data_IF_683550169950
#
_entry.id   IF_683550169950
#
_cell.length_a   1.000
_cell.length_b   1.000
_cell.length_c   1.000
_cell.angle_alpha   90.00
_cell.angle_beta   90.00
_cell.angle_gamma   90.00
#
_symmetry.space_group_name_H-M   'P 1'
#
loop_
_entity.id
_entity.type
_entity.pdbx_description
1 polymer ?
#
# COMPACT_ATOMS: atom_id res chain seq x y z
N UNK A 1 -10.99 -50.75 -3.72
CA UNK A 1 -11.80 -49.70 -3.36
C UNK A 1 -12.54 -50.14 -1.78
N UNK A 2 -12.69 -49.13 -0.63
CA UNK A 2 -12.86 -49.61 0.24
C UNK A 2 -14.40 -48.76 0.26
N UNK A 3 -15.46 -48.92 1.17
CA UNK A 3 -16.88 -48.58 1.29
C UNK A 3 -16.91 -48.27 2.27
N UNK A 4 -17.16 -46.69 3.11
CA UNK A 4 -17.52 -46.44 4.18
C UNK A 4 -18.95 -45.44 4.34
N UNK A 5 -19.52 -45.71 5.61
CA UNK A 5 -20.13 -44.60 6.02
C UNK A 5 -18.94 -43.44 6.48
N UNK A 6 -19.28 -42.40 5.87
CA UNK A 6 -18.91 -40.87 6.59
C UNK A 6 -19.86 -40.14 7.50
N UNK A 7 -18.70 -39.67 8.52
CA UNK A 7 -19.65 -38.69 9.60
C UNK A 7 -18.63 -37.52 9.75
N UNK A 8 -19.32 -36.32 8.96
CA UNK A 8 -18.59 -35.05 9.14
C UNK A 8 -19.05 -34.14 10.28
N UNK A 9 -17.96 -34.01 11.49
CA UNK A 9 -18.65 -32.95 12.35
C UNK A 9 -18.70 -31.41 11.81
N UNK A 10 -19.45 -30.76 11.66
CA UNK A 10 -18.95 -29.47 11.66
C UNK A 10 -20.05 -28.56 12.57
N UNK A 11 -19.37 -26.93 12.90
CA UNK A 11 -20.03 -25.87 14.00
C UNK A 11 -21.69 -26.12 14.19
N UNK A 12 -22.02 -26.25 12.76
CA UNK A 12 -23.63 -26.51 12.63
C UNK A 12 -24.28 -28.02 13.21
N UNK A 13 -23.63 -28.53 13.36
CA UNK A 13 -23.90 -30.45 13.78
C UNK A 13 -23.21 -31.05 13.16
N UNK A 14 -23.42 -32.33 13.04
CA UNK A 14 -22.97 -33.72 12.03
C UNK A 14 -23.70 -33.87 10.85
N UNK A 15 -22.77 -33.77 9.84
CA UNK A 15 -23.58 -34.35 8.76
C UNK A 15 -23.12 -35.37 8.06
N UNK A 16 -23.67 -36.13 7.36
CA UNK A 16 -23.66 -38.10 6.89
C UNK A 16 -24.31 -37.72 5.44
N UNK A 17 -23.38 -38.50 4.83
CA UNK A 17 -24.50 -38.54 3.06
C UNK A 17 -25.14 -39.82 3.35
N UNK A 18 -25.78 -39.69 2.34
CA UNK A 18 -27.25 -40.57 2.41
C UNK A 18 -26.72 -41.96 1.97
N UNK A 19 -25.67 -42.04 1.28
CA UNK A 19 -25.10 -43.25 0.79
C UNK A 19 -23.79 -43.68 1.04
N UNK A 20 -23.16 -45.02 0.82
CA UNK A 20 -22.18 -45.41 1.17
C UNK A 20 -20.78 -44.64 0.29
N UNK A 21 -19.93 -44.01 0.68
CA UNK A 21 -18.76 -44.01 -0.10
C UNK A 21 -17.56 -44.14 -0.34
N UNK A 22 -16.82 -44.39 -1.81
CA UNK A 22 -15.88 -45.19 -1.47
C UNK A 22 -14.51 -44.08 -1.58
N UNK A 23 -13.44 -44.62 -0.77
CA UNK A 23 -12.69 -44.21 -0.38
C UNK A 23 -11.16 -44.95 -0.43
N UNK A 24 -10.60 -44.38 -0.62
CA UNK A 24 -8.67 -44.65 -0.54
C UNK A 24 -8.24 -44.82 0.60
N UNK A 25 -8.31 -45.69 1.16
CA UNK A 25 -6.76 -45.38 1.93
C UNK A 25 -5.82 -45.83 1.55
N UNK A 26 -4.45 -44.75 2.37
CA UNK A 26 -3.10 -44.27 1.39
C UNK A 26 -2.15 -45.20 2.89
N UNK A 27 -1.80 -45.47 3.49
CA UNK A 27 -0.58 -46.71 4.37
C UNK A 27 0.05 -45.79 5.01
N UNK A 28 -0.21 -44.62 4.89
CA UNK A 28 0.75 -43.39 5.78
C UNK A 28 -0.37 -42.38 6.55
N UNK A 29 -0.11 -42.34 8.10
CA UNK A 29 -0.48 -42.01 9.01
C UNK A 29 -0.22 -40.44 9.56
N UNK A 30 -0.73 -39.83 8.34
CA UNK A 30 -0.42 -38.23 7.94
C UNK A 30 -2.02 -37.37 9.12
N UNK A 31 -2.65 -38.66 9.75
CA UNK A 31 -3.95 -37.87 10.44
C UNK A 31 -4.79 -37.01 9.29
N UNK A 32 -4.41 -36.63 7.85
CA UNK A 32 -5.46 -35.81 7.27
C UNK A 32 -6.13 -36.75 6.16
N UNK A 33 -7.12 -35.63 5.72
CA UNK A 33 -8.17 -36.72 4.87
C UNK A 33 -8.53 -35.55 3.62
N UNK A 34 -8.69 -36.03 2.14
CA UNK A 34 -8.80 -35.12 1.54
C UNK A 34 -10.20 -35.91 1.23
N UNK A 35 -11.11 -34.59 1.14
CA UNK A 35 -12.64 -34.98 0.75
C UNK A 35 -12.39 -35.02 -1.24
N UNK A 36 -13.37 -35.02 -2.11
CA UNK A 36 -13.78 -34.70 -2.97
C UNK A 36 -14.93 -33.69 -3.19
N UNK A 37 -14.70 -32.40 -4.01
CA UNK A 37 -15.58 -31.85 -4.15
C UNK A 37 -17.31 -32.08 -4.26
N UNK A 38 -17.06 -33.07 -5.17
CA UNK A 38 -18.54 -33.64 -5.10
C UNK A 38 -18.97 -34.64 -4.40
N UNK A 39 -18.33 -34.68 -2.75
CA UNK A 39 -19.04 -35.62 -1.60
C UNK A 39 -19.28 -34.01 -0.79
N UNK A 40 -18.34 -32.91 -0.92
CA UNK A 40 -19.08 -31.69 -0.13
C UNK A 40 -20.27 -31.42 -0.86
N UNK A 41 -20.47 -31.31 -2.11
CA UNK A 41 -21.20 -30.81 -3.02
C UNK A 41 -22.74 -31.79 -2.37
N UNK A 42 -22.71 -33.19 -2.48
CA UNK A 42 -23.50 -33.82 -1.86
C UNK A 42 -24.26 -34.00 -0.57
N UNK A 43 -23.12 -32.92 0.38
CA UNK A 43 -23.52 -32.60 1.59
C UNK A 43 -23.85 -31.05 1.73
N UNK A 44 -24.58 -30.67 0.76
CA UNK A 44 -24.83 -29.35 0.94
C UNK A 44 -23.81 -28.41 0.75
N UNK A 45 -22.91 -28.53 0.66
CA UNK A 45 -21.25 -27.89 1.25
C UNK A 45 -20.77 -27.28 -0.25
N UNK A 46 -20.96 -26.31 -1.27
CA UNK A 46 -20.58 -25.56 -1.91
C UNK A 46 -19.83 -24.74 -1.82
N UNK A 47 -17.96 -24.98 -1.86
CA UNK A 47 -17.21 -23.59 -1.34
C UNK A 47 -17.50 -23.02 -2.58
N UNK A 48 -17.25 -23.51 -3.97
CA UNK A 48 -16.93 -22.63 -5.27
C UNK A 48 -18.31 -21.44 -4.62
N UNK A 49 -19.28 -21.79 -4.55
CA UNK A 49 -20.66 -20.67 -4.51
C UNK A 49 -20.56 -20.05 -3.40
N UNK A 50 -19.99 -20.43 -2.19
CA UNK A 50 -19.82 -19.82 -1.00
C UNK A 50 -18.99 -18.54 -1.58
N UNK A 51 -17.73 -18.66 -1.73
CA UNK A 51 -16.52 -17.93 -2.40
C UNK A 51 -17.11 -16.96 -3.49
N UNK A 52 -17.97 -17.27 -4.43
CA UNK A 52 -18.25 -16.44 -5.04
C UNK A 52 -19.66 -15.43 -4.54
N UNK A 53 -20.57 -15.70 -3.78
CA UNK A 53 -21.01 -15.25 -2.95
C UNK A 53 -20.20 -14.17 -1.87
N UNK A 54 -18.89 -14.41 -1.31
CA UNK A 54 -18.21 -13.36 -0.45
C UNK A 54 -17.66 -12.32 -1.29
N UNK A 55 -16.94 -13.12 -3.07
CA UNK A 55 -16.64 -12.44 -4.01
C UNK A 55 -17.89 -11.05 -4.56
N UNK A 56 -19.23 -11.56 -4.53
CA UNK A 56 -19.96 -10.79 -4.66
C UNK A 56 -20.76 -9.61 -3.95
N UNK A 57 -20.47 -9.62 -2.48
CA UNK A 57 -21.15 -8.56 -1.58
C UNK A 57 -20.26 -7.33 -1.46
N UNK A 58 -21.21 -6.59 -2.65
CA UNK A 58 -21.51 -5.22 -2.64
C UNK A 58 -20.68 -4.11 -2.81
N UNK A 59 -19.44 -4.01 -4.50
CA UNK A 59 -19.44 -3.01 -5.20
C UNK A 59 -20.56 -1.95 -4.88
N UNK A 60 -22.26 -2.38 -4.38
CA UNK A 60 -23.27 -1.59 -4.63
C UNK A 60 -23.30 -0.72 -3.36
N UNK A 61 -22.77 0.28 -2.76
CA UNK A 61 -23.60 1.80 -2.31
C UNK A 61 -22.74 2.48 -3.05
N UNK A 62 -22.93 3.31 -3.09
CA UNK A 62 -22.97 4.99 -3.99
C UNK A 62 -21.73 5.49 -4.29
N UNK A 63 -21.44 5.18 -5.78
CA UNK A 63 -20.61 6.09 -6.58
C UNK A 63 -19.69 6.89 -6.28
N UNK A 64 -18.17 6.29 -6.83
CA UNK A 64 -17.65 6.65 -6.75
C UNK A 64 -16.09 5.95 -7.15
N UNK A 65 -15.28 5.72 -8.25
CA UNK A 65 -14.20 5.17 -9.17
C UNK A 65 -14.28 3.93 -8.65
N UNK A 66 -13.93 3.42 -9.98
CA UNK A 66 -13.67 1.62 -9.55
C UNK A 66 -12.21 1.30 -8.70
N UNK A 67 -11.74 2.03 -8.50
CA UNK A 67 -10.37 1.48 -7.57
C UNK A 67 -10.99 1.29 -6.12
N UNK A 68 -10.77 -0.09 -6.16
CA UNK A 68 -10.64 -0.64 -5.05
C UNK A 68 -9.22 -0.43 -4.08
N UNK A 69 -9.63 0.42 -2.98
CA UNK A 69 -8.55 1.07 -2.44
C UNK A 69 -8.34 -0.66 -1.29
N UNK A 70 -7.69 -1.12 -1.95
CA UNK A 70 -7.13 -2.36 -0.93
C UNK A 70 -6.28 -1.58 0.18
N UNK A 71 -6.64 -2.43 1.10
CA UNK A 71 -5.95 -1.71 2.90
C UNK A 71 -5.03 -2.28 2.71
N UNK A 72 -4.21 -1.85 1.50
CA UNK A 72 -2.68 -2.00 2.05
C UNK A 72 -2.23 -1.11 2.94
N UNK A 73 -1.30 -1.42 3.56
CA UNK A 73 -0.68 -0.92 4.55
C UNK A 73 0.42 0.73 5.00
N UNK A 74 -0.09 1.60 5.05
CA UNK A 74 0.67 3.03 5.12
C UNK A 74 2.05 2.64 5.53
N UNK A 75 2.96 2.47 4.30
CA UNK A 75 4.50 2.55 4.45
C UNK A 75 5.46 4.19 4.98
N UNK A 76 4.61 5.01 4.34
CA UNK A 76 5.27 6.16 4.60
C UNK A 76 4.26 6.98 6.29
N UNK A 77 5.35 6.99 7.48
CA UNK A 77 4.97 7.95 8.21
C UNK A 77 5.44 9.11 7.62
N UNK A 78 5.03 10.06 7.84
CA UNK A 78 4.91 11.35 8.31
C UNK A 78 5.86 11.10 9.21
N UNK A 79 6.84 10.89 9.90
CA UNK A 79 7.31 11.19 11.40
C UNK A 79 6.68 12.65 11.61
N UNK A 80 6.30 13.18 12.40
CA UNK A 80 6.69 14.27 13.06
C UNK A 80 7.78 14.47 13.93
N UNK A 81 8.78 14.05 13.07
CA UNK A 81 10.26 14.67 13.22
C UNK A 81 10.91 15.97 12.88
N UNK A 82 11.20 16.41 14.23
CA UNK A 82 11.41 17.84 14.12
C UNK A 82 11.86 17.96 12.23
N UNK A 83 11.93 19.32 12.15
CA UNK A 83 12.29 19.29 10.58
C UNK A 83 13.92 19.33 10.63
N UNK A 84 14.28 18.34 9.72
CA UNK A 84 16.23 17.93 9.82
C UNK A 84 16.45 19.50 9.60
N UNK A 85 17.83 19.58 10.30
CA UNK A 85 18.48 20.74 9.76
C UNK A 85 19.82 20.15 9.29
N UNK A 86 20.17 21.32 8.97
CA UNK A 86 21.54 21.51 8.09
C UNK A 86 22.31 20.47 8.71
N UNK A 87 22.81 20.56 10.02
CA UNK A 87 23.64 19.79 10.59
C UNK A 87 23.16 17.58 10.36
N UNK A 88 21.97 17.22 10.03
CA UNK A 88 21.66 16.59 9.81
C UNK A 88 21.85 15.95 8.85
N UNK A 89 21.57 16.91 7.27
CA UNK A 89 21.82 16.81 6.10
C UNK A 89 23.87 16.55 6.35
N UNK A 90 24.75 17.42 6.75
CA UNK A 90 26.02 17.12 6.74
C UNK A 90 26.21 15.59 7.20
N UNK A 91 25.54 15.36 7.55
CA UNK A 91 25.93 14.20 8.66
C UNK A 91 25.22 12.99 7.99
N UNK A 92 24.36 12.96 7.05
CA UNK A 92 24.09 12.32 6.16
C UNK A 92 24.75 11.72 5.15
N UNK A 93 25.58 13.29 4.38
CA UNK A 93 26.51 13.29 3.59
C UNK A 93 27.65 12.64 3.81
N UNK A 94 28.40 13.22 5.21
CA UNK A 94 29.30 12.07 5.18
C UNK A 94 29.03 10.83 6.08
N UNK A 95 28.08 9.76 6.26
CA UNK A 95 27.94 8.96 6.13
C UNK A 95 27.96 8.32 4.67
N UNK A 96 27.37 9.02 3.72
CA UNK A 96 27.57 8.52 2.08
C UNK A 96 28.63 8.79 1.77
N UNK A 97 29.66 9.70 1.82
CA UNK A 97 30.92 9.35 1.41
C UNK A 97 31.72 8.37 2.50
N UNK A 98 31.58 8.09 3.74
CA UNK A 98 32.16 6.69 4.14
C UNK A 98 31.37 5.34 3.68
N UNK A 99 30.51 5.32 3.51
CA UNK A 99 29.94 4.25 2.45
C UNK A 99 30.43 4.59 1.18
N UNK A 100 31.08 5.44 0.83
CA UNK A 100 31.50 5.42 -0.54
C UNK A 100 33.30 4.76 -0.44
N UNK A 101 33.71 5.55 0.56
CA UNK A 101 35.23 4.63 0.77
C UNK A 101 35.41 2.97 0.95
N UNK A 102 34.55 2.97 1.75
CA UNK A 102 34.00 0.98 1.90
C UNK A 102 33.94 0.58 0.59
N UNK A 103 33.15 0.93 -0.49
CA UNK A 103 33.00 0.34 -1.69
C UNK A 103 34.32 1.02 -2.82
N UNK A 104 35.53 1.24 -2.30
CA UNK A 104 37.12 0.76 -2.54
C UNK A 104 37.45 2.30 -3.51
N UNK A 105 36.25 3.45 -3.55
CA UNK A 105 36.48 5.20 -3.68
C UNK A 105 37.57 5.35 -3.48
N UNK A 106 38.83 6.03 -4.73
CA UNK A 106 40.04 6.45 -4.10
C UNK A 106 40.55 7.35 -3.05
N UNK A 107 41.29 6.92 -2.05
CA UNK A 107 41.38 7.32 -1.01
C UNK A 107 42.00 9.32 -1.39
N UNK A 108 42.69 9.35 -2.70
CA UNK A 108 43.20 10.54 -2.40
C UNK A 108 41.92 11.94 -3.34
N UNK A 109 41.03 10.72 -3.25
CA UNK A 109 40.20 11.93 -4.16
C UNK A 109 39.21 12.32 -3.29
N UNK A 110 39.11 11.55 -1.92
CA UNK A 110 38.20 11.64 -0.74
C UNK A 110 38.05 13.59 -0.63
N UNK A 111 38.91 13.47 -0.05
CA UNK A 111 38.54 15.23 0.41
C UNK A 111 38.51 15.81 -1.37
N UNK A 112 38.85 15.87 -2.26
CA UNK A 112 37.76 16.35 -3.42
C UNK A 112 36.55 16.20 -3.61
N UNK A 113 35.95 14.75 -3.87
CA UNK A 113 34.60 14.41 -2.88
C UNK A 113 34.16 15.36 -1.99
N UNK A 114 34.30 15.23 -0.83
CA UNK A 114 33.78 15.64 -0.08
C UNK A 114 33.82 17.64 -0.09
N UNK A 115 34.76 18.14 -0.79
CA UNK A 115 34.77 19.28 -1.16
C UNK A 115 33.54 19.97 -2.52
N UNK A 116 33.34 18.81 -3.22
CA UNK A 116 32.53 19.23 -4.40
C UNK A 116 30.49 18.84 -3.46
N UNK A 117 31.07 17.48 -2.92
CA UNK A 117 29.24 17.48 -2.41
C UNK A 117 28.91 18.50 -1.24
N UNK A 118 30.05 19.28 -0.62
CA UNK A 118 29.42 19.97 0.15
C UNK A 118 29.75 21.48 -0.44
N UNK A 119 29.80 21.68 -1.40
CA UNK A 119 30.10 23.05 -2.08
C UNK A 119 28.85 23.76 -2.69
N UNK A 120 27.60 23.19 -2.49
CA UNK A 120 26.39 23.72 -2.82
C UNK A 120 25.15 23.09 -2.01
N UNK A 121 24.54 23.72 -1.09
CA UNK A 121 22.97 23.84 -0.29
C UNK A 121 22.09 22.61 -1.64
N UNK A 122 22.14 21.59 -2.15
CA UNK A 122 21.66 20.81 -3.00
C UNK A 122 20.68 19.69 -2.34
N UNK A 123 21.11 19.34 -1.50
CA UNK A 123 20.73 18.05 -0.54
C UNK A 123 19.65 18.35 0.35
N UNK A 124 18.65 17.52 0.49
CA UNK A 124 17.48 17.46 1.32
C UNK A 124 16.99 16.37 2.11
N UNK A 125 16.90 16.42 3.31
CA UNK A 125 16.35 14.79 3.90
C UNK A 125 14.92 14.60 4.10
N UNK A 126 14.40 15.64 3.82
CA UNK A 126 12.90 16.31 3.75
C UNK A 126 12.70 17.26 3.18
N UNK A 127 11.01 17.26 2.47
CA UNK A 127 10.69 18.92 2.28
C UNK A 127 10.43 19.94 2.88
N UNK A 128 11.15 21.28 2.32
CA UNK A 128 11.50 22.93 2.61
C UNK A 128 10.55 23.46 1.96
N UNK A 129 10.89 25.01 2.49
CA UNK A 129 10.31 26.09 1.86
C UNK A 129 11.27 26.62 1.38
N UNK A 130 11.96 25.78 0.42
CA UNK A 130 12.79 26.39 -0.82
C UNK A 130 12.63 27.53 -1.81
N UNK A 131 13.12 28.35 -1.82
CA UNK A 131 12.46 29.43 -2.83
C UNK A 131 12.72 28.99 -4.18
N UNK A 132 11.60 29.47 -4.53
CA UNK A 132 11.02 29.06 -6.15
C UNK A 132 12.39 29.77 -6.82
N UNK A 133 12.76 28.70 -8.33
CA UNK A 133 13.44 28.85 -9.22
C UNK A 133 13.22 30.57 -9.95
N UNK A 134 14.47 31.06 -10.44
CA UNK A 134 14.28 32.35 -10.63
C UNK A 134 13.89 32.50 -11.59
N UNK A 135 12.69 32.12 -12.05
CA UNK A 135 11.78 32.23 -13.65
C UNK A 135 10.56 32.44 -13.46
N UNK A 136 9.70 33.50 -14.11
CA UNK A 136 8.59 34.18 -14.22
C UNK A 136 7.51 33.11 -13.75
N UNK A 137 6.39 32.94 -13.54
CA UNK A 137 5.43 32.37 -12.87
C UNK A 137 4.76 31.81 -14.19
N UNK A 138 4.68 30.55 -13.81
CA UNK A 138 3.61 29.69 -15.12
C UNK A 138 2.39 30.72 -15.24
N UNK A 139 1.87 31.12 -16.34
CA UNK A 139 0.94 31.45 -16.86
C UNK A 139 0.18 30.18 -18.06
N UNK A 140 -1.36 30.18 -16.82
CA UNK A 140 -2.28 28.79 -17.75
C UNK A 140 -3.04 29.65 -18.45
N UNK A 141 -2.89 29.38 -19.70
CA UNK A 141 -4.26 30.11 -20.71
C UNK A 141 -5.34 28.44 -21.24
N UNK A 142 -6.50 29.22 -20.83
CA UNK A 142 -7.74 28.33 -20.85
C UNK A 142 -8.11 28.28 -22.30
N UNK A 143 -8.58 26.77 -23.22
CA UNK A 143 -9.09 27.08 -24.55
C UNK A 143 -10.38 27.97 -24.62
N UNK A 144 -10.45 28.41 -25.63
CA UNK A 144 -11.67 29.29 -26.20
C UNK A 144 -12.93 28.29 -25.52
N UNK A 145 -14.30 28.97 -24.86
CA UNK A 145 -15.29 28.36 -24.18
C UNK A 145 -15.03 27.15 -23.12
N UNK A 146 -13.99 26.97 -22.90
CA UNK A 146 -13.60 26.26 -21.36
C UNK A 146 -15.28 26.91 -20.20
N UNK A 147 -15.34 25.86 -19.47
CA UNK A 147 -16.00 26.20 -17.86
C UNK A 147 -15.60 25.71 -16.99
N UNK A 148 -15.60 26.23 -15.86
CA UNK A 148 -15.06 25.67 -14.86
C UNK A 148 -16.15 24.18 -14.30
N UNK A 149 -15.61 23.17 -14.18
CA UNK A 149 -16.59 21.92 -14.07
C UNK A 149 -15.84 21.88 -12.15
N UNK A 150 -16.74 21.06 -11.77
CA UNK A 150 -16.50 20.66 -9.63
C UNK A 150 -16.88 19.94 -9.90
N UNK A 151 -15.94 18.65 -9.51
CA UNK A 151 -15.99 17.30 -9.57
C UNK A 151 -16.51 17.30 -7.89
N UNK A 152 -17.05 16.44 -7.42
CA UNK A 152 -17.33 15.39 -6.38
C UNK A 152 -15.98 15.26 -5.62
N UNK A 153 -15.94 15.32 -4.19
CA UNK A 153 -14.64 14.69 -3.76
C UNK A 153 -14.51 13.15 -3.32
N UNK A 154 -13.36 12.95 -4.14
CA UNK A 154 -13.08 11.42 -3.65
C UNK A 154 -13.05 10.69 -1.91
N UNK A 155 -13.79 9.47 -2.13
CA UNK A 155 -13.97 8.85 -0.29
C UNK A 155 -12.74 8.13 -0.41
N UNK A 156 -11.88 8.56 0.20
CA UNK A 156 -10.35 7.85 1.03
C UNK A 156 -10.81 7.02 2.34
N UNK A 157 -10.14 5.97 2.38
CA UNK A 157 -10.31 5.23 3.82
C UNK A 157 -9.48 6.01 4.69
N UNK A 158 -10.01 5.45 5.97
CA UNK A 158 -9.49 6.83 7.20
C UNK A 158 -8.10 7.14 7.18
N UNK A 159 -6.61 6.11 6.87
CA UNK A 159 -5.69 5.93 7.32
C UNK A 159 -5.62 7.27 5.86
N UNK A 160 -5.52 7.02 4.68
CA UNK A 160 -5.07 7.49 3.34
C UNK A 160 -5.64 9.39 3.90
N UNK A 161 -6.63 9.53 4.31
CA UNK A 161 -7.50 10.66 4.53
C UNK A 161 -6.45 11.33 5.95
N UNK A 162 -6.13 10.51 6.60
CA UNK A 162 -5.37 11.22 8.01
C UNK A 162 -3.74 11.63 7.17
N UNK A 163 -3.06 11.10 6.40
CA UNK A 163 -1.93 11.36 5.52
C UNK A 163 -2.20 12.59 4.58
N UNK A 164 -3.21 12.74 4.01
CA UNK A 164 -3.23 13.37 2.91
C UNK A 164 -3.65 14.81 3.78
N UNK A 165 -4.48 14.69 5.13
CA UNK A 165 -4.53 15.61 5.90
C UNK A 165 -3.25 16.14 6.61
N UNK A 166 -2.18 15.38 7.20
CA UNK A 166 -1.17 15.87 7.70
C UNK A 166 -0.30 16.27 6.75
N UNK A 167 -0.29 15.91 5.15
CA UNK A 167 0.54 16.29 3.69
C UNK A 167 -0.11 17.71 4.03
N UNK A 168 -1.31 17.96 3.79
CA UNK A 168 -1.02 19.11 3.68
C UNK A 168 -1.56 19.87 4.15
N UNK A 169 -1.74 20.20 5.78
CA UNK A 169 -1.06 21.13 6.76
C UNK A 169 0.23 21.68 6.56
N UNK A 170 1.08 20.32 6.26
CA UNK A 170 2.77 20.28 6.13
C UNK A 170 2.92 21.46 4.98
N UNK A 171 2.06 21.08 3.51
CA UNK A 171 2.23 21.85 2.53
C UNK A 171 1.94 23.56 2.44
N UNK A 172 1.03 24.03 3.25
CA UNK A 172 0.46 25.15 4.12
C UNK A 172 1.49 25.81 5.40
N UNK A 173 1.99 25.49 5.66
CA UNK A 173 3.04 25.28 6.30
C UNK A 173 4.08 26.30 5.75
N UNK A 174 4.57 25.44 4.50
CA UNK A 174 5.57 25.44 3.63
C UNK A 174 5.35 26.51 2.70
N UNK A 175 4.30 27.26 2.70
CA UNK A 175 3.43 27.83 1.71
C UNK A 175 3.50 27.39 0.06
N UNK A 176 3.44 25.95 0.08
CA UNK A 176 3.42 25.33 -1.36
C UNK A 176 1.67 25.36 -2.09
N UNK A 177 0.97 25.64 -0.74
CA UNK A 177 -0.73 25.08 -0.79
C UNK A 177 -1.16 26.42 0.04
N UNK A 178 -2.22 26.60 -0.65
CA UNK A 178 -3.05 27.55 0.30
C UNK A 178 -4.26 27.43 -0.27
N UNK A 179 -5.62 27.52 1.13
CA UNK A 179 -6.78 27.82 0.97
C UNK A 179 -7.52 28.93 0.15
N UNK A 180 -8.17 28.58 -1.01
CA UNK A 180 -8.64 29.35 -1.82
C UNK A 180 -10.23 30.31 -1.09
N UNK A 181 -10.07 31.11 -0.84
CA UNK A 181 -10.99 32.13 0.19
C UNK A 181 -12.41 32.65 -0.80
#
# INVERSE_FOLDING_TARGET
MTKLLVRVHTVVGPVEPINVVGVLVVGVDDGEFIVCSVLLTSLGIDVDHQLEQLAARDEDESGGDPIELEVDEMPVKLNGSKPSGDVDIFSAMERMIDCVVENRFPLEHVEILRTIVHAYDVWRLELRDDPSANVPPLEVRLQDGARPTKCKPRKYPPYTRRFLHELNVRLVELGLDFENV
#
